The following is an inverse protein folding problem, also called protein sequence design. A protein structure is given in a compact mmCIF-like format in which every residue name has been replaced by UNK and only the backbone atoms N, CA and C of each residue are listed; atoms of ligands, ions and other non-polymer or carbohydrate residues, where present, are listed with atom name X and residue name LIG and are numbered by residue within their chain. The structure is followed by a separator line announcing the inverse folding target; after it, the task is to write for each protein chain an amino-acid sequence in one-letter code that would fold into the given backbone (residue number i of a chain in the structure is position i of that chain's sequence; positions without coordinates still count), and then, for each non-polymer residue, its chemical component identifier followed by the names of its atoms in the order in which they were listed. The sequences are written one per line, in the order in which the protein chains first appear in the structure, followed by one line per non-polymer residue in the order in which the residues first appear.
data_IF_639363434180
#
_entry.id   IF_639363434180
#
_cell.length_a   1.000
_cell.length_b   1.000
_cell.length_c   1.000
_cell.angle_alpha   90.00
_cell.angle_beta   90.00
_cell.angle_gamma   90.00
#
_symmetry.space_group_name_H-M   'P 1'
#
loop_
_entity.id
_entity.type
_entity.pdbx_description
1 polymer ?
#
# COMPACT_ATOMS: atom_id res chain seq x y z
N UNK A 1 7.94 -23.44 4.26
CA UNK A 1 9.16 -22.46 3.99
C UNK A 1 8.76 -21.59 3.29
N UNK A 2 8.17 -21.65 2.10
CA UNK A 2 7.82 -20.90 0.96
C UNK A 2 6.62 -19.21 1.36
N UNK A 3 5.89 -19.67 2.61
CA UNK A 3 5.00 -18.25 2.73
C UNK A 3 5.55 -17.67 3.93
N UNK A 4 6.63 -17.97 4.44
CA UNK A 4 7.45 -17.03 5.00
C UNK A 4 8.28 -16.00 4.70
N UNK A 5 8.34 -16.04 3.72
CA UNK A 5 9.85 -15.42 2.96
C UNK A 5 8.44 -14.54 1.99
N UNK A 6 7.58 -14.63 1.61
CA UNK A 6 6.95 -13.52 0.40
C UNK A 6 5.90 -12.50 1.88
N UNK A 7 6.05 -13.23 2.98
CA UNK A 7 5.88 -12.16 4.32
C UNK A 7 6.76 -10.97 4.50
N UNK A 8 7.61 -11.52 4.47
CA UNK A 8 9.12 -10.69 4.38
C UNK A 8 9.51 -9.78 3.36
N UNK A 9 8.96 -10.51 2.42
CA UNK A 9 9.39 -9.56 1.37
C UNK A 9 8.23 -8.67 0.69
N UNK A 10 6.95 -8.76 1.02
CA UNK A 10 5.72 -7.63 0.73
C UNK A 10 6.25 -7.00 1.97
N UNK A 11 6.38 -6.84 2.98
CA UNK A 11 6.70 -6.15 4.40
C UNK A 11 7.86 -5.40 4.19
N UNK A 12 8.85 -5.58 3.52
CA UNK A 12 10.13 -5.14 3.16
C UNK A 12 10.05 -4.43 1.95
N UNK A 13 8.91 -4.46 1.17
CA UNK A 13 9.35 -3.74 -0.12
C UNK A 13 10.63 -4.20 -0.89
N UNK A 14 10.64 -5.12 -0.51
CA UNK A 14 12.32 -5.60 -1.45
C UNK A 14 12.20 -6.30 -2.50
N UNK A 15 11.17 -6.55 -2.59
CA UNK A 15 10.29 -7.32 -4.32
C UNK A 15 9.90 -6.09 -5.09
N UNK A 16 10.06 -6.30 -6.16
CA UNK A 16 9.35 -5.51 -7.21
C UNK A 16 8.40 -5.80 -8.05
N UNK A 17 7.72 -5.17 -8.73
CA UNK A 17 6.25 -5.83 -8.65
C UNK A 17 6.14 -6.98 -9.60
N UNK A 18 7.33 -7.42 -10.67
CA UNK A 18 6.97 -8.40 -11.57
C UNK A 18 7.71 -9.57 -10.11
N UNK A 19 8.78 -8.93 -10.11
CA UNK A 19 9.23 -10.54 -8.51
C UNK A 19 8.13 -10.80 -7.90
N UNK A 20 6.92 -10.01 -7.90
CA UNK A 20 5.92 -10.62 -6.92
C UNK A 20 4.72 -10.88 -7.57
N UNK A 21 4.61 -10.67 -8.35
CA UNK A 21 3.94 -11.05 -9.66
C UNK A 21 4.34 -12.81 -9.90
N UNK A 22 5.63 -12.68 -10.00
CA UNK A 22 5.86 -13.97 -10.55
C UNK A 22 5.74 -15.08 -9.24
N UNK A 23 6.17 -14.59 -8.38
CA UNK A 23 6.21 -15.52 -6.87
C UNK A 23 4.76 -16.03 -6.79
N UNK A 24 3.65 -14.98 -6.95
CA UNK A 24 2.21 -15.51 -6.02
C UNK A 24 1.62 -16.01 -7.62
N UNK A 25 2.50 -15.90 -9.17
CA UNK A 25 1.54 -16.57 -9.98
C UNK A 25 1.59 -18.31 -9.95
N UNK A 26 2.70 -18.67 -9.08
CA UNK A 26 3.52 -19.82 -8.69
C UNK A 26 2.74 -20.41 -7.39
N UNK A 27 1.91 -19.93 -6.95
CA UNK A 27 1.04 -20.01 -5.55
C UNK A 27 0.17 -20.82 -6.25
N UNK A 28 -0.57 -21.79 -5.32
CA UNK A 28 -1.49 -22.38 -5.26
C UNK A 28 -3.08 -21.52 -5.36
N UNK A 29 -4.01 -21.82 -5.64
CA UNK A 29 -5.20 -20.63 -5.21
C UNK A 29 -5.50 -20.45 -4.03
N UNK A 30 -5.46 -21.31 -3.07
CA UNK A 30 -5.90 -21.31 -1.83
C UNK A 30 -4.91 -20.67 -0.84
N UNK A 31 -3.70 -20.96 -1.26
CA UNK A 31 -2.35 -19.46 -0.96
C UNK A 31 -2.57 -18.42 -1.30
N UNK A 32 -3.12 -18.31 -2.78
CA UNK A 32 -3.27 -16.93 -3.32
C UNK A 32 -3.84 -16.06 -2.20
N UNK A 33 -5.35 -17.05 -2.45
CA UNK A 33 -6.55 -16.80 -1.43
C UNK A 33 -6.03 -16.14 -0.12
N UNK A 34 -5.07 -16.52 0.74
CA UNK A 34 -4.52 -16.71 2.12
C UNK A 34 -4.34 -15.38 2.06
N UNK A 35 -2.83 -14.96 1.01
CA UNK A 35 -2.15 -13.59 1.22
C UNK A 35 -2.89 -12.75 0.65
N UNK A 36 -3.52 -12.57 -0.49
CA UNK A 36 -4.47 -11.23 -0.78
C UNK A 36 -5.29 -10.89 0.18
N UNK A 37 -5.97 -11.88 0.87
CA UNK A 37 -6.88 -11.18 2.17
C UNK A 37 -5.88 -11.32 2.97
N UNK A 38 -4.58 -11.65 3.34
CA UNK A 38 -3.76 -11.47 4.86
C UNK A 38 -3.26 -9.87 4.74
N UNK A 39 -2.70 -9.92 3.45
CA UNK A 39 -1.82 -8.63 3.08
C UNK A 39 -2.54 -7.81 2.29
N UNK A 40 -4.20 -7.47 2.03
CA UNK A 40 -4.68 -6.89 1.19
C UNK A 40 -4.71 -5.15 1.55
N UNK A 41 -4.20 -4.70 2.93
CA UNK A 41 -3.80 -3.60 2.93
C UNK A 41 -2.26 -2.70 2.19
N UNK A 42 -1.41 -3.97 2.55
CA UNK A 42 0.22 -4.07 2.30
C UNK A 42 0.47 -4.17 0.82
N UNK A 43 -0.38 -4.57 -0.11
CA UNK A 43 -0.21 -5.29 -1.31
C UNK A 43 -0.71 -3.35 -2.32
N UNK A 44 -2.36 -3.52 -1.92
CA UNK A 44 -3.00 -2.07 -1.99
C UNK A 44 -1.56 -0.81 -1.67
N UNK A 45 -1.05 -0.64 -0.39
CA UNK A 45 -0.17 0.23 -0.03
C UNK A 45 0.76 0.12 -1.32
N UNK A 46 1.58 -0.85 -1.38
CA UNK A 46 2.57 -0.49 -2.32
C UNK A 46 2.08 -0.19 -4.08
N UNK A 47 0.75 -0.23 -4.17
CA UNK A 47 0.38 0.35 -5.94
C UNK A 47 0.53 2.32 -5.61
N UNK A 48 0.23 2.23 -4.18
CA UNK A 48 0.39 3.83 -3.46
C UNK A 48 1.67 4.46 -3.87
N UNK A 49 2.45 3.88 -4.31
CA UNK A 49 3.96 4.57 -4.07
C UNK A 49 4.60 4.67 -5.86
N UNK A 50 5.27 5.81 -5.78
CA UNK A 50 5.78 6.22 -7.51
C UNK A 50 6.39 5.23 -7.74
N UNK A 51 6.28 4.32 -9.45
CA UNK A 51 5.15 5.03 -10.16
C UNK A 51 4.31 4.00 -10.57
N UNK A 52 3.66 3.23 -9.45
CA UNK A 52 2.77 2.57 -10.04
C UNK A 52 1.07 2.85 -9.46
N UNK A 53 0.97 4.12 -9.26
CA UNK A 53 -0.44 4.49 -8.51
C UNK A 53 -1.56 4.82 -9.89
N UNK A 54 -1.08 4.46 -11.19
CA UNK A 54 -1.43 4.23 -12.33
C UNK A 54 -2.69 3.06 -11.97
N UNK A 55 -1.76 1.58 -11.60
CA UNK A 55 -2.46 0.27 -11.66
C UNK A 55 -2.92 0.47 -10.35
N UNK A 56 -3.29 1.08 -9.57
CA UNK A 56 -4.23 0.99 -7.82
C UNK A 56 -5.12 0.31 -8.13
N UNK A 57 -5.75 1.50 -8.89
CA UNK A 57 -7.30 1.41 -9.18
C UNK A 57 -7.95 -0.54 -9.81
N UNK A 58 -6.87 -0.32 -10.79
CA UNK A 58 -7.21 -1.52 -11.38
C UNK A 58 -6.85 -3.05 -10.25
N UNK A 59 -5.95 -2.88 -9.56
CA UNK A 59 -5.78 -3.83 -8.57
C UNK A 59 -6.40 -3.82 -7.38
N UNK A 60 -7.16 -2.66 -6.92
CA UNK A 60 -8.27 -2.46 -6.02
C UNK A 60 -9.26 -3.22 -6.26
N UNK A 61 -9.59 -3.10 -7.56
CA UNK A 61 -11.28 -3.74 -8.49
C UNK A 61 -10.93 -5.39 -8.52
N UNK A 62 -9.82 -5.74 -8.85
CA UNK A 62 -9.43 -7.21 -8.28
C UNK A 62 -9.41 -7.62 -6.62
N UNK A 63 -9.18 -6.62 -5.71
CA UNK A 63 -9.36 -7.08 -4.25
C UNK A 63 -10.37 -7.20 -3.84
N UNK A 64 -11.31 -6.30 -3.85
CA UNK A 64 -12.68 -6.20 -3.41
C UNK A 64 -13.18 -7.36 -2.05
N UNK A 65 -13.11 -8.31 -2.77
CA UNK A 65 -13.36 -9.57 -2.18
C UNK A 65 -12.57 -9.83 -0.78
N UNK A 66 -11.39 -9.55 -0.83
CA UNK A 66 -10.35 -10.08 0.11
C UNK A 66 -9.86 -8.78 1.37
N UNK A 67 -10.22 -7.55 0.92
CA UNK A 67 -10.48 -6.45 1.85
C UNK A 67 -11.20 -6.21 2.68
N UNK A 68 -10.43 -6.38 3.87
CA UNK A 68 -11.39 -6.43 5.29
C UNK A 68 -11.63 -4.92 5.76
N UNK A 69 -12.69 -4.43 6.10
CA UNK A 69 -13.04 -3.39 6.47
C UNK A 69 -12.35 -2.01 6.97
N UNK A 70 -11.22 -3.24 8.20
CA UNK A 70 -10.16 -2.24 9.07
C UNK A 70 -8.84 -2.11 7.63
N UNK A 71 -8.72 -2.77 6.75
CA UNK A 71 -7.97 -2.73 6.08
C UNK A 71 -8.23 -1.77 5.06
N UNK A 72 -9.34 -1.75 4.67
CA UNK A 72 -10.35 -0.47 3.55
C UNK A 72 -10.10 0.61 4.09
N UNK A 73 -10.45 1.27 5.39
CA UNK A 73 -10.58 2.18 6.47
C UNK A 73 -9.00 2.94 6.13
N UNK A 74 -7.70 1.96 6.39
CA UNK A 74 -5.89 1.78 6.72
C UNK A 74 -6.05 2.55 5.25
N UNK A 75 -6.11 1.92 4.08
CA UNK A 75 -6.04 2.77 2.90
C UNK A 75 -6.28 4.36 2.75
N UNK A 76 -7.88 4.53 3.29
CA UNK A 76 -7.86 6.15 3.15
C UNK A 76 -7.15 6.74 4.17
N UNK A 77 -6.71 6.08 5.72
CA UNK A 77 -5.80 6.83 6.62
C UNK A 77 -4.49 7.14 5.85
N UNK A 78 -3.96 6.23 4.91
CA UNK A 78 -2.25 6.51 4.49
C UNK A 78 -2.59 7.15 3.32
N UNK A 79 -3.94 7.32 2.22
CA UNK A 79 -3.65 8.31 1.53
C UNK A 79 -3.88 9.56 1.86
N UNK A 80 -4.89 9.90 3.00
CA UNK A 80 -5.08 11.61 3.30
C UNK A 80 -4.21 11.87 4.14
N UNK A 81 -3.05 11.12 5.07
CA UNK A 81 -2.21 11.26 6.08
C UNK A 81 -0.74 11.65 5.45
N UNK A 82 -0.45 10.46 4.77
CA UNK A 82 0.58 9.96 4.08
C UNK A 82 0.98 10.84 3.03
N UNK A 83 0.17 10.80 1.99
CA UNK A 83 -0.21 11.73 0.16
C UNK A 83 -0.68 12.59 0.55
N UNK A 84 -1.68 13.24 0.53
CA UNK A 84 -2.39 14.15 0.31
C UNK A 84 -2.18 15.26 1.46
N UNK A 85 -2.03 15.15 3.01
CA UNK A 85 -1.68 16.33 4.45
C UNK A 85 -0.32 16.40 4.11
N UNK A 86 0.95 15.35 3.91
CA UNK A 86 2.21 15.95 3.60
C UNK A 86 2.68 16.40 2.90
N UNK A 87 1.79 16.74 1.08
CA UNK A 87 1.66 17.45 0.06
C UNK A 87 2.91 16.63 -0.96
N UNK A 88 2.77 15.57 -1.00
CA UNK A 88 2.95 14.72 -2.33
C UNK A 88 2.81 15.24 -3.40
N UNK A 89 3.25 15.41 -4.59
CA UNK A 89 3.05 16.02 -5.60
C UNK A 89 3.09 15.31 -7.16
N UNK A 90 3.83 13.68 -6.59
CA UNK A 90 4.36 13.07 -7.55
C UNK A 90 3.00 12.29 -8.29
N UNK A 91 2.12 12.60 -7.93
CA UNK A 91 0.72 11.88 -8.18
C UNK A 91 -0.38 12.54 -7.69
N UNK A 92 -1.80 12.51 -8.54
CA UNK A 92 -3.01 13.13 -7.93
C UNK A 92 -4.09 12.15 -7.10
N UNK A 93 -2.99 12.06 -5.87
CA UNK A 93 -3.94 11.64 -4.33
C UNK A 93 -5.21 12.22 -4.53
N UNK A 94 -6.07 13.27 -5.13
CA UNK A 94 -6.70 13.59 -4.97
C UNK A 94 -8.09 13.07 -5.48
N UNK A 95 -7.68 13.37 -6.78
CA UNK A 95 -8.61 12.14 -7.49
C UNK A 95 -8.28 11.14 -7.76
N UNK A 96 -7.05 10.41 -7.44
CA UNK A 96 -7.40 8.92 -7.04
C UNK A 96 -8.29 8.37 -5.66
N UNK A 97 -8.00 9.33 -4.95
CA UNK A 97 -8.86 8.96 -3.67
C UNK A 97 -10.52 9.21 -3.68
N UNK A 98 -10.89 10.07 -4.89
CA UNK A 98 -12.20 10.01 -5.18
C UNK A 98 -12.89 8.79 -5.82
N UNK A 99 -11.83 8.73 -7.08
CA UNK A 99 -12.03 7.16 -7.85
C UNK A 99 -12.42 6.37 -7.28
N UNK A 100 -11.03 6.28 -5.99
CA UNK A 100 -11.08 4.71 -5.08
C UNK A 100 -12.72 5.07 -4.46
N UNK A 101 -13.06 5.93 -3.94
CA UNK A 101 -14.10 6.21 -3.29
C UNK A 101 -15.54 6.15 -3.87
N UNK A 102 -15.38 6.13 -4.98
CA UNK A 102 -16.63 5.91 -6.22
C UNK A 102 -16.69 4.48 -6.77
N UNK A 103 -15.73 3.86 -6.52
CA UNK A 103 -16.00 2.46 -7.01
C UNK A 103 -15.71 1.71 -5.86
N UNK A 104 -16.08 1.93 -4.83
CA UNK A 104 -15.58 1.06 -3.55
C UNK A 104 -17.30 0.43 -3.43
N UNK A 105 -17.29 -0.63 -2.81
CA UNK A 105 -18.50 -1.27 -2.38
C UNK A 105 -19.47 -0.53 -1.18
N UNK A 106 -20.97 -0.89 -1.11
CA UNK A 106 -21.64 -0.03 -0.31
C UNK A 106 -20.59 -0.44 1.26
N UNK A 107 -20.94 -2.11 1.51
CA UNK A 107 -21.17 -2.57 2.75
C UNK A 107 -19.81 -1.82 3.12
N UNK A 108 -18.37 -1.69 2.30
CA UNK A 108 -17.11 -1.01 3.10
C UNK A 108 -17.29 0.65 3.17
N UNK A 109 -17.80 1.00 2.65
CA UNK A 109 -18.43 2.72 2.71
C UNK A 109 -19.02 3.14 3.97
N UNK A 110 -19.59 1.95 4.54
CA UNK A 110 -20.77 2.12 5.90
C UNK A 110 -19.76 2.24 6.70
N UNK A 111 -18.94 1.38 6.69
CA UNK A 111 -18.17 0.86 7.56
C UNK A 111 -16.70 1.89 8.07
N UNK A 112 -16.41 2.97 6.50
CA UNK A 112 -15.50 4.40 7.11
C UNK A 112 -16.42 5.17 7.06
N UNK A 113 -17.84 5.35 7.21
CA UNK A 113 -18.94 6.65 7.43
C UNK A 113 -19.20 6.39 8.51
N UNK A 114 -19.02 5.44 9.15
CA UNK A 114 -18.69 5.30 10.93
C UNK A 114 -17.55 5.64 11.89
N UNK A 115 -16.11 5.54 10.82
CA UNK A 115 -15.29 6.17 11.67
C UNK A 115 -15.14 7.13 11.58
N UNK A 116 -14.19 7.99 12.33
CA UNK A 116 -13.85 9.27 12.53
C UNK A 116 -13.01 9.86 10.56
N UNK A 117 -12.14 8.67 10.16
CA UNK A 117 -12.10 9.57 8.64
C UNK A 117 -12.69 9.86 7.81
N UNK A 118 -13.78 9.45 8.36
CA UNK A 118 -15.04 10.17 7.39
C UNK A 118 -15.54 11.52 7.25
N UNK A 119 -14.78 12.61 8.61
CA UNK A 119 -15.53 13.98 8.73
C UNK A 119 -14.43 14.30 8.02
N UNK A 120 -12.79 13.84 7.44
CA UNK A 120 -11.98 14.27 6.74
C UNK A 120 -11.85 13.55 5.25
N UNK A 121 -12.83 13.45 5.02
CA UNK A 121 -12.60 12.41 3.57
C UNK A 121 -14.28 12.70 2.96
N UNK A 122 -15.70 12.91 3.60
CA UNK A 122 -16.24 13.67 3.03
C UNK A 122 -16.22 14.71 2.28
N UNK A 123 -15.84 15.97 2.96
CA UNK A 123 -15.31 17.13 2.58
C UNK A 123 -14.62 17.20 1.02
N UNK A 124 -13.63 15.95 1.11
CA UNK A 124 -12.77 15.82 0.31
C UNK A 124 -13.47 15.07 -0.76
N UNK A 125 -14.46 13.77 -0.73
CA UNK A 125 -15.16 13.52 -2.05
C UNK A 125 -16.23 14.74 -2.38
N UNK A 126 -16.90 15.16 -1.69
CA UNK A 126 -17.91 16.37 -1.87
C UNK A 126 -17.67 17.46 -2.81
N UNK A 127 -16.32 17.97 -2.64
CA UNK A 127 -16.24 19.37 -3.11
C UNK A 127 -14.92 19.31 -4.35
N UNK A 128 -15.44 19.58 -5.34
CA UNK A 128 -14.43 20.11 -6.66
C UNK A 128 -13.22 20.86 -6.33
N UNK A 129 -13.38 21.54 -5.45
CA UNK A 129 -12.52 22.95 -5.60
C UNK A 129 -11.21 22.58 -4.46
N UNK A 130 -10.08 22.72 -4.34
CA UNK A 130 -8.58 23.01 -3.60
C UNK A 130 -9.10 22.92 -1.85
N UNK A 131 -9.12 21.58 -1.37
CA UNK A 131 -9.11 22.19 -0.18
C UNK A 131 -7.63 22.18 1.27
N UNK A 132 -7.96 23.32 0.85
CA UNK A 132 -7.28 24.55 1.59
C UNK A 132 -6.50 23.27 2.96
N UNK A 133 -4.89 23.06 2.56
CA UNK A 133 -4.16 22.43 3.25
C UNK A 133 -3.84 22.94 4.79
N UNK A 134 -3.97 24.18 4.95
CA UNK A 134 -4.91 24.57 6.55
C UNK A 134 -5.76 23.76 7.16
N UNK A 135 -6.85 23.52 6.22
CA UNK A 135 -8.28 23.42 7.47
C UNK A 135 -7.89 21.97 7.85
N UNK A 136 -6.90 20.80 7.32
CA UNK A 136 -7.13 19.56 7.77
C UNK A 136 -6.31 19.82 9.06
N UNK A 137 -5.41 20.86 9.25
CA UNK A 137 -4.12 20.94 10.38
C UNK A 137 -5.15 21.13 11.57
N UNK A 138 -6.73 21.85 11.56
CA UNK A 138 -7.00 21.94 12.72
C UNK A 138 -8.01 20.41 13.04
N UNK A 139 -8.26 19.54 12.68
CA UNK A 139 -8.61 18.91 12.85
C UNK A 139 -7.50 17.61 12.62
N UNK A 140 -6.61 18.09 12.60
CA UNK A 140 -5.10 16.94 13.11
C UNK A 140 -4.61 16.81 14.02
N UNK A 141 -4.86 17.94 14.66
CA UNK A 141 -4.38 18.13 16.18
C UNK A 141 -5.07 17.69 17.73
N UNK A 142 -6.42 17.25 17.01
CA UNK A 142 -7.39 16.66 17.67
C UNK A 142 -7.43 15.14 17.92
N UNK A 143 -6.55 14.32 17.17
CA UNK A 143 -7.25 12.97 16.46
C UNK A 143 -5.76 12.59 16.88
N UNK A 144 -4.56 13.38 16.80
CA UNK A 144 -3.17 13.09 17.40
C UNK A 144 -2.41 13.04 18.53
N UNK A 145 -3.54 12.86 19.53
CA UNK A 145 -3.36 12.59 20.59
C UNK A 145 -3.02 11.18 21.35
N UNK A 146 -3.85 10.05 20.44
CA UNK A 146 -4.10 8.36 20.50
C UNK A 146 -3.62 7.93 19.98
N UNK A 147 -2.33 8.16 18.74
CA UNK A 147 -1.77 7.10 18.77
C UNK A 147 -0.02 7.43 18.43
N UNK A 148 0.15 8.46 19.76
CA UNK A 148 1.71 8.62 20.16
C UNK A 148 2.10 7.30 20.91
N UNK A 149 1.76 6.05 20.76
CA UNK A 149 2.24 5.23 21.45
C UNK A 149 2.30 3.90 20.21
N UNK A 150 3.54 4.09 20.10
CA UNK A 150 3.97 3.16 19.68
C UNK A 150 4.70 2.58 18.35
N UNK A 151 4.71 3.19 17.05
CA UNK A 151 5.07 3.09 15.92
C UNK A 151 5.98 4.18 15.64
N UNK A 152 7.28 4.01 15.51
CA UNK A 152 8.24 4.65 14.34
C UNK A 152 7.67 4.44 13.02
N UNK A 153 7.03 5.25 12.19
CA UNK A 153 6.37 5.15 11.12
C UNK A 153 7.07 5.72 10.04
N UNK A 154 7.86 4.77 9.00
CA UNK A 154 9.28 5.12 8.49
C UNK A 154 8.51 6.64 7.25
N UNK A 155 9.00 7.54 7.36
CA UNK A 155 9.57 8.44 6.45
C UNK A 155 10.27 7.44 5.63
N UNK A 156 10.05 7.83 4.55
CA UNK A 156 10.32 7.10 3.04
C UNK A 156 11.75 6.86 3.08
N UNK A 157 12.12 5.78 2.73
CA UNK A 157 13.29 5.22 2.75
C UNK A 157 14.66 5.22 1.43
N UNK A 158 14.09 6.34 0.55
CA UNK A 158 14.84 6.18 -0.35
C UNK A 158 15.97 6.58 -0.38
N UNK A 159 16.69 7.93 0.59
CA UNK A 159 17.91 7.92 0.56
C UNK A 159 18.79 7.12 1.48
N UNK A 160 17.88 5.85 2.46
CA UNK A 160 18.62 5.00 3.61
C UNK A 160 18.87 3.69 2.43
N UNK A 161 17.75 3.64 1.24
CA UNK A 161 18.33 2.37 0.68
C UNK A 161 19.16 2.83 -0.62
N UNK A 162 18.78 3.62 -0.71
CA UNK A 162 20.69 3.62 -1.55
C UNK A 162 22.19 3.51 -0.74
N UNK A 163 22.03 3.63 0.92
CA UNK A 163 22.71 2.92 1.60
C UNK A 163 23.62 1.92 1.34
N UNK A 164 22.04 1.09 1.70
CA UNK A 164 21.78 -0.55 1.76
C UNK A 164 22.01 -1.45 0.81
N UNK A 165 21.71 -1.00 -0.62
CA UNK A 165 21.93 -1.52 -1.74
C UNK A 165 23.57 -1.11 -1.60
N UNK A 166 24.61 -0.89 -1.18
CA UNK A 166 26.05 -0.70 -1.25
C UNK A 166 26.07 -2.12 -0.40
N UNK A 167 25.58 -2.94 0.33
CA UNK A 167 25.66 -3.51 1.86
C UNK A 167 26.09 -5.01 0.49
N UNK A 168 26.98 -5.54 1.36
CA UNK A 168 27.26 -6.87 0.41
C UNK A 168 26.55 -8.17 0.31
N UNK A 169 25.34 -8.13 2.18
CA UNK A 169 24.24 -8.82 2.34
C UNK A 169 22.95 -8.96 0.99
N UNK A 170 22.95 -7.89 0.50
CA UNK A 170 21.53 -8.07 -0.46
C UNK A 170 22.29 -8.10 -2.03
N UNK A 171 23.66 -7.89 -2.47
CA UNK A 171 24.17 -8.69 -3.32
C UNK A 171 24.42 -9.89 -3.09
N UNK A 172 24.65 -10.99 -2.19
CA UNK A 172 24.29 -12.47 -1.74
C UNK A 172 23.24 -12.78 -2.06
N UNK A 173 22.05 -12.24 -1.92
CA UNK A 173 20.62 -12.61 -2.02
C UNK A 173 19.96 -12.39 -3.66
N UNK A 174 20.07 -11.22 -4.39
CA UNK A 174 20.27 -10.77 -5.92
C UNK A 174 20.96 -11.93 -6.25
N UNK A 175 22.53 -11.96 -5.61
CA UNK A 175 22.92 -13.08 -6.66
C UNK A 175 22.48 -14.95 -6.56
N UNK A 176 21.80 -15.35 -5.55
CA UNK A 176 20.97 -16.07 -4.99
C UNK A 176 19.72 -16.53 -5.55
N UNK A 177 19.04 -15.17 -6.14
CA UNK A 177 18.39 -15.21 -6.97
C UNK A 177 18.10 -15.72 -8.30
N UNK A 178 19.64 -15.56 -8.46
CA UNK A 178 20.07 -15.39 -10.15
C UNK A 178 20.32 -16.62 -10.84
N UNK A 179 21.11 -17.23 -9.63
CA UNK A 179 21.75 -18.31 -9.58
C UNK A 179 21.32 -19.41 -9.95
N UNK A 180 19.33 -19.63 -9.14
CA UNK A 180 18.76 -20.19 -9.02
C UNK A 180 17.85 -20.41 -10.47
N UNK A 181 17.84 -19.19 -11.10
CA UNK A 181 17.18 -18.81 -12.26
C UNK A 181 17.54 -19.38 -13.46
N UNK A 182 19.09 -19.64 -13.11
CA UNK A 182 19.69 -20.19 -14.61
C UNK A 182 20.16 -21.54 -14.23
N UNK A 183 19.95 -22.03 -13.04
CA UNK A 183 19.98 -23.63 -12.75
C UNK A 183 18.44 -24.49 -13.62
N UNK A 184 17.30 -23.53 -13.30
CA UNK A 184 16.13 -23.63 -14.60
C UNK A 184 15.21 -23.64 -15.60
N UNK A 185 16.81 -23.23 -16.34
CA UNK A 185 16.74 -22.62 -17.54
C UNK A 185 17.72 -23.93 -18.48
N UNK A 186 18.49 -24.74 -17.61
CA UNK A 186 19.45 -26.07 -18.39
C UNK A 186 18.68 -27.38 -17.99
N UNK A 187 17.25 -27.22 -17.37
CA UNK A 187 16.74 -28.70 -17.22
C UNK A 187 15.46 -28.71 -18.00
N UNK A 188 15.27 -28.09 -19.22
CA UNK A 188 14.14 -28.19 -20.21
C UNK A 188 15.50 -29.01 -21.93
#
# INVERSE_FOLDING_TARGET
MRRRWLRTLINCKIIDYEDFHFCFMRLKPNERYDILRTYSYDILEYFLDWPLQNEFLEVADRMWSYISPHDFIKIFHFIIYQRIMIGWEDYDYIHLLKEFWKLSPANLKEKVMEDTIYKILHPIITHNSFFQKEQLFIGYERDVMFHRLGTKYYVSKRPFLLKLAKSRELRNITEKCKSNKIMNQHNI
#
